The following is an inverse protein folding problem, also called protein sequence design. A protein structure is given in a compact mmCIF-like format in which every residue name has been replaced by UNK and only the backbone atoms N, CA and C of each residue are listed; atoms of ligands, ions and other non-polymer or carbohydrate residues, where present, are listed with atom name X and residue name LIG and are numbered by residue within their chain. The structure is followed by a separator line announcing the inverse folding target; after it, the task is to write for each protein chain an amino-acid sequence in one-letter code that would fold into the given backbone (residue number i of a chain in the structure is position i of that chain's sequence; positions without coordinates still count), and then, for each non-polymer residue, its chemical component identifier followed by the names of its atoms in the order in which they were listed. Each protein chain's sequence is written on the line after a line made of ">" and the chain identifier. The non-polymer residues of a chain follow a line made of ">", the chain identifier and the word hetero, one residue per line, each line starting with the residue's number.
data_IF_489532664798
#
_entry.id   IF_489532664798
#
_cell.length_a   1.000
_cell.length_b   1.000
_cell.length_c   1.000
_cell.angle_alpha   90.00
_cell.angle_beta   90.00
_cell.angle_gamma   90.00
#
_symmetry.space_group_name_H-M   'P 1'
#
loop_
_entity.id
_entity.type
_entity.pdbx_description
1 polymer ?
#
# COMPACT_ATOMS: atom_id res chain seq x y z
N UNK A 1 -26.77 -6.23 3.72
CA UNK A 1 -26.23 -5.93 2.60
C UNK A 1 -27.46 -5.48 1.52
N UNK A 2 -27.53 -4.69 0.73
CA UNK A 2 -29.07 -3.90 -0.10
C UNK A 2 -28.35 -5.08 -1.77
N UNK A 3 -29.72 -4.92 -2.28
CA UNK A 3 -29.31 -5.74 -3.96
C UNK A 3 -28.76 -4.29 -4.99
N UNK A 4 -27.62 -4.13 -4.72
CA UNK A 4 -26.79 -3.03 -4.94
C UNK A 4 -25.15 -3.29 -4.91
N UNK A 5 -24.40 -2.35 -5.75
CA UNK A 5 -22.96 -1.97 -5.74
C UNK A 5 -22.19 -1.67 -4.26
N UNK A 6 -21.32 -2.16 -4.05
CA UNK A 6 -20.73 -1.65 -2.97
C UNK A 6 -19.06 -1.79 -2.70
N UNK A 7 -17.97 -0.93 -2.91
CA UNK A 7 -16.99 -0.39 -2.37
C UNK A 7 -16.43 -0.72 -1.53
N UNK A 8 -15.54 -1.68 -1.63
CA UNK A 8 -15.02 -2.38 -0.01
C UNK A 8 -13.59 -1.26 -0.04
N UNK A 9 -13.14 -0.71 1.66
CA UNK A 9 -11.51 -0.85 1.39
C UNK A 9 -11.17 -1.85 2.28
N UNK A 10 -10.27 -3.15 1.71
CA UNK A 10 -9.27 -4.04 2.49
C UNK A 10 -8.08 -3.29 3.09
N UNK A 11 -7.98 -3.77 4.04
CA UNK A 11 -6.52 -2.72 4.04
C UNK A 11 -6.08 -4.35 5.31
N UNK A 12 -4.78 -5.14 4.94
CA UNK A 12 -4.50 -6.17 6.08
C UNK A 12 -3.41 -5.20 7.32
N UNK A 13 -4.25 -4.79 8.09
CA UNK A 13 -3.40 -4.17 9.28
C UNK A 13 -2.82 -5.63 10.28
N UNK A 14 -2.60 -7.06 10.00
CA UNK A 14 -2.25 -8.34 10.63
C UNK A 14 -0.63 -8.09 11.24
N UNK A 15 -0.59 -8.50 12.24
CA UNK A 15 1.25 -8.71 12.53
C UNK A 15 1.62 -9.11 11.56
N UNK A 16 1.19 -10.61 10.94
CA UNK A 16 1.62 -11.21 10.16
C UNK A 16 1.09 -12.38 8.98
N UNK A 17 -0.28 -11.88 9.44
CA UNK A 17 -0.66 -12.91 8.30
C UNK A 17 -0.95 -12.24 6.88
N UNK A 18 -0.74 -12.79 5.87
CA UNK A 18 -1.12 -12.49 4.65
C UNK A 18 -2.71 -13.44 4.42
N UNK A 19 -3.54 -12.72 3.12
CA UNK A 19 -4.50 -13.49 2.67
C UNK A 19 -5.12 -13.75 1.37
N UNK A 20 -5.09 -14.77 0.93
CA UNK A 20 -5.80 -14.51 -0.68
C UNK A 20 -7.61 -14.54 -0.19
N UNK A 21 -8.23 -13.81 -0.27
CA UNK A 21 -9.82 -13.53 -0.20
C UNK A 21 -10.43 -13.68 -1.46
N UNK A 22 -11.46 -14.17 -0.98
CA UNK A 22 -12.08 -14.61 -1.89
C UNK A 22 -13.83 -14.40 -1.56
N UNK A 23 -14.77 -14.47 -2.11
CA UNK A 23 -16.16 -14.34 -2.03
C UNK A 23 -16.95 -15.58 -2.59
N UNK A 24 -17.58 -16.11 -1.57
CA UNK A 24 -18.59 -17.61 -2.07
C UNK A 24 -19.98 -17.52 -1.57
N UNK A 25 -20.64 -18.27 -1.93
CA UNK A 25 -22.37 -18.63 -1.21
C UNK A 25 -21.87 -19.25 -0.17
N UNK A 26 -22.78 -19.04 0.77
CA UNK A 26 -22.59 -20.09 1.98
C UNK A 26 -22.72 -21.77 1.66
N UNK A 27 -23.73 -21.93 0.75
CA UNK A 27 -24.31 -23.09 0.04
C UNK A 27 -23.22 -23.85 -0.91
N UNK A 28 -22.57 -23.09 -1.61
CA UNK A 28 -21.53 -23.51 -2.64
C UNK A 28 -20.05 -23.00 -1.87
N UNK A 29 -19.35 -23.07 -1.06
CA UNK A 29 -18.13 -22.37 -0.50
C UNK A 29 -16.96 -22.38 -1.53
N UNK A 30 -17.26 -23.28 -2.69
CA UNK A 30 -15.96 -23.59 -3.17
C UNK A 30 -15.88 -22.61 -4.87
N UNK A 31 -17.17 -22.02 -5.11
CA UNK A 31 -17.48 -21.27 -6.01
C UNK A 31 -17.95 -20.22 -5.59
N UNK A 32 -16.01 -20.01 -6.20
CA UNK A 32 -15.29 -18.37 -5.95
C UNK A 32 -16.91 -17.09 -6.84
N UNK A 33 -16.88 -16.26 -6.19
CA UNK A 33 -17.97 -15.33 -6.84
C UNK A 33 -16.73 -13.86 -7.79
N UNK A 34 -16.92 -13.56 -8.68
CA UNK A 34 -16.33 -12.12 -9.55
C UNK A 34 -16.64 -10.83 -8.70
N UNK A 35 -15.47 -10.32 -8.38
CA UNK A 35 -15.16 -8.78 -8.31
C UNK A 35 -14.69 -7.96 -9.27
N UNK A 36 -14.38 -6.55 -8.70
CA UNK A 36 -13.77 -5.75 -9.28
C UNK A 36 -12.59 -5.06 -8.66
N UNK A 37 -11.41 -5.47 -8.89
CA UNK A 37 -10.36 -4.41 -8.07
C UNK A 37 -10.25 -2.91 -8.90
N UNK A 38 -10.46 -2.00 -8.33
CA UNK A 38 -10.81 -0.33 -8.41
C UNK A 38 -9.32 0.69 -7.98
N UNK A 39 -8.63 0.22 -6.91
CA UNK A 39 -7.99 1.04 -6.58
C UNK A 39 -6.94 -0.10 -5.45
N UNK A 40 -5.15 0.29 -5.66
CA UNK A 40 -4.02 -0.53 -5.17
C UNK A 40 -3.73 0.74 -4.10
N UNK A 41 -2.30 0.68 -3.71
CA UNK A 41 -1.82 1.12 -2.47
C UNK A 41 -1.65 2.67 -2.77
N UNK A 42 -1.07 3.59 -3.86
CA UNK A 42 -1.23 4.59 -4.07
C UNK A 42 -2.33 5.23 -4.72
N UNK A 43 -3.51 4.54 -5.23
CA UNK A 43 -4.17 5.12 -6.18
C UNK A 43 -5.11 4.24 -6.54
N UNK A 44 -6.31 4.97 -7.34
CA UNK A 44 -7.38 4.08 -8.72
C UNK A 44 -6.31 3.41 -9.66
N UNK A 45 -6.76 2.81 -9.66
CA UNK A 45 -6.33 1.64 -10.97
C UNK A 45 -6.38 2.66 -12.02
N UNK A 46 -5.57 1.73 -13.85
CA UNK A 46 -5.94 2.65 -15.32
C UNK A 46 -7.39 2.07 -14.93
N UNK A 47 -7.80 0.67 -15.10
CA UNK A 47 -9.02 0.41 -15.64
C UNK A 47 -9.10 -0.72 -14.13
N UNK A 48 -10.48 -0.74 -14.28
CA UNK A 48 -11.24 -2.26 -12.85
C UNK A 48 -10.54 -3.25 -13.62
N UNK A 49 -10.33 -4.42 -12.68
CA UNK A 49 -9.60 -5.43 -12.86
C UNK A 49 -10.13 -6.75 -12.08
N UNK A 50 -11.19 -7.63 -13.24
CA UNK A 50 -12.28 -8.69 -12.81
C UNK A 50 -11.16 -9.68 -12.20
N UNK A 51 -11.61 -10.18 -10.98
CA UNK A 51 -10.89 -11.23 -10.33
C UNK A 51 -11.75 -12.24 -9.77
N UNK A 52 -11.26 -13.25 -9.09
CA UNK A 52 -12.23 -14.04 -8.17
C UNK A 52 -12.25 -14.69 -6.73
N UNK A 53 -10.50 -14.10 -6.68
CA UNK A 53 -9.27 -13.90 -5.54
C UNK A 53 -8.66 -12.98 -5.79
N UNK A 54 -7.96 -12.47 -4.14
CA UNK A 54 -7.44 -10.87 -4.10
C UNK A 54 -6.20 -11.25 -2.88
N UNK A 55 -5.17 -11.54 -3.56
CA UNK A 55 -3.80 -11.78 -2.64
C UNK A 55 -3.67 -10.28 -1.67
N UNK A 56 -3.57 -10.42 -0.89
CA UNK A 56 -3.05 -9.11 -0.04
C UNK A 56 -2.49 -9.67 1.23
N UNK A 57 -1.11 -9.02 1.50
CA UNK A 57 -0.69 -9.43 2.29
C UNK A 57 -0.03 -8.33 3.65
N UNK A 58 0.68 -7.86 4.28
CA UNK A 58 0.64 -6.67 5.29
C UNK A 58 0.78 -5.64 4.73
N UNK A 59 0.05 -4.90 5.65
CA UNK A 59 0.18 -3.07 4.80
C UNK A 59 -0.17 -2.57 3.03
N UNK A 60 -0.77 -3.87 2.69
CA UNK A 60 -1.42 -3.51 1.27
C UNK A 60 -2.81 -2.95 1.57
N UNK A 61 -3.40 -2.06 1.11
CA UNK A 61 -4.77 -1.64 0.84
C UNK A 61 -5.17 -1.91 -0.83
N UNK A 62 -6.27 -2.35 -0.51
CA UNK A 62 -6.97 -2.54 -1.77
C UNK A 62 -8.76 -2.48 -1.72
N UNK A 63 -9.24 -1.62 -3.22
CA UNK A 63 -10.33 -1.27 -3.21
C UNK A 63 -11.01 -1.57 -4.23
N UNK A 64 -12.20 -2.63 -3.79
CA UNK A 64 -12.99 -3.41 -4.38
C UNK A 64 -14.42 -3.15 -5.00
N UNK A 65 -14.58 -3.38 -5.90
CA UNK A 65 -16.04 -3.14 -5.89
C UNK A 65 -17.41 -4.84 -6.10
N UNK A 66 -17.58 -4.85 -5.05
CA UNK A 66 -18.59 -5.96 -5.22
C UNK A 66 -20.22 -5.84 -5.44
N UNK A 67 -21.07 -6.29 -6.67
CA UNK A 67 -22.01 -6.55 -6.36
C UNK A 67 -23.25 -7.40 -6.29
N UNK A 68 -24.21 -6.77 -5.14
CA UNK A 68 -25.17 -7.97 -4.23
C UNK A 68 -26.37 -8.42 -5.31
N UNK A 69 -26.24 -7.50 -6.40
CA UNK A 69 -27.67 -7.65 -6.71
C UNK A 69 -28.44 -9.18 -7.36
N UNK A 70 -27.07 -9.99 -7.60
CA UNK A 70 -27.44 -11.03 -8.28
C UNK A 70 -27.77 -11.89 -7.24
N UNK A 71 -27.65 -11.86 -5.93
CA UNK A 71 -27.29 -12.85 -4.69
C UNK A 71 -28.78 -12.27 -4.07
N UNK A 72 -29.79 -12.56 -4.02
CA UNK A 72 -31.15 -12.49 -3.89
C UNK A 72 -31.50 -12.77 -2.65
N UNK A 73 -31.55 -12.71 -1.33
CA UNK A 73 -31.96 -13.59 -0.38
C UNK A 73 -30.51 -14.79 0.40
N UNK A 74 -29.73 -14.60 -0.24
CA UNK A 74 -28.56 -15.37 -0.30
C UNK A 74 -27.56 -15.14 0.84
N UNK A 75 -27.06 -15.68 1.58
CA UNK A 75 -25.75 -15.49 2.27
C UNK A 75 -24.51 -15.74 1.17
N UNK A 76 -23.87 -14.24 1.42
CA UNK A 76 -22.12 -14.59 0.69
C UNK A 76 -20.95 -14.37 1.87
N UNK A 77 -20.34 -14.90 2.17
CA UNK A 77 -19.04 -15.13 2.61
C UNK A 77 -17.50 -14.31 1.73
N UNK A 78 -17.18 -13.98 2.98
CA UNK A 78 -15.85 -13.64 2.50
C UNK A 78 -14.92 -14.40 3.03
N UNK A 79 -13.80 -14.92 2.16
CA UNK A 79 -13.40 -16.46 3.11
C UNK A 79 -11.41 -15.80 2.46
N UNK A 80 -10.87 -16.93 3.52
CA UNK A 80 -9.58 -16.81 2.68
C UNK A 80 -9.09 -18.13 2.76
N UNK A 81 -7.86 -18.27 1.38
CA UNK A 81 -7.73 -19.62 1.42
C UNK A 81 -6.40 -20.07 2.04
N UNK A 82 -6.14 -21.18 2.55
CA UNK A 82 -5.26 -22.07 3.48
C UNK A 82 -3.69 -21.52 2.44
N UNK A 83 -2.95 -21.02 3.84
CA UNK A 83 -1.67 -20.53 3.09
C UNK A 83 -1.87 -19.64 2.11
N UNK A 84 -3.10 -18.40 2.02
CA UNK A 84 -2.99 -17.37 1.25
C UNK A 84 -3.09 -18.16 -0.42
N UNK A 85 -3.11 -19.25 -0.39
CA UNK A 85 -3.20 -20.20 -2.03
C UNK A 85 -1.94 -20.66 -1.89
N UNK A 86 -1.23 -21.02 -1.08
CA UNK A 86 -0.09 -21.78 -1.15
C UNK A 86 1.31 -20.53 -1.76
N UNK A 87 1.15 -19.53 -1.76
CA UNK A 87 1.66 -18.53 -1.58
C UNK A 87 3.11 -18.00 -0.21
N UNK A 88 2.19 -18.10 0.56
CA UNK A 88 2.51 -17.70 1.89
C UNK A 88 2.92 -18.95 2.78
N UNK A 89 3.57 -18.75 4.07
CA UNK A 89 3.47 -20.07 4.90
C UNK A 89 2.73 -19.69 6.36
N UNK A 90 1.77 -18.48 6.07
CA UNK A 90 0.81 -18.93 7.68
C UNK A 90 0.41 -19.97 7.59
N UNK A 91 0.83 -19.97 9.13
CA UNK A 91 -0.15 -21.63 9.53
C UNK A 91 -1.57 -21.16 9.82
N UNK A 92 -2.59 -22.11 9.05
CA UNK A 92 -4.26 -21.95 8.72
C UNK A 92 -5.02 -22.88 10.34
N UNK A 93 -5.48 -22.15 10.97
CA UNK A 93 -6.00 -22.37 11.92
C UNK A 93 -7.25 -23.12 11.57
N UNK A 94 -8.54 -23.80 12.50
CA UNK A 94 -9.90 -23.82 12.05
C UNK A 94 -10.56 -22.56 11.37
N UNK A 95 -10.62 -21.70 11.92
CA UNK A 95 -11.48 -20.57 11.02
C UNK A 95 -11.11 -19.80 10.56
N UNK A 96 -9.91 -19.82 10.06
CA UNK A 96 -8.37 -18.79 9.90
C UNK A 96 -8.98 -18.70 8.10
N UNK A 97 -9.81 -19.60 7.63
CA UNK A 97 -10.75 -19.64 6.39
C UNK A 97 -11.79 -18.81 6.21
N UNK A 98 -12.20 -18.21 7.31
CA UNK A 98 -13.31 -17.50 7.00
C UNK A 98 -13.05 -16.06 7.52
N UNK A 99 -13.78 -14.54 6.73
CA UNK A 99 -13.39 -13.61 7.58
C UNK A 99 -15.18 -13.14 7.87
N UNK A 100 -15.87 -12.88 6.91
CA UNK A 100 -16.91 -12.28 7.26
C UNK A 100 -18.11 -13.14 6.34
N UNK A 101 -19.76 -12.65 7.02
CA UNK A 101 -20.42 -12.69 6.10
C UNK A 101 -21.59 -11.69 5.74
N UNK A 102 -22.10 -11.93 4.54
CA UNK A 102 -22.83 -10.79 4.29
C UNK A 102 -24.57 -11.29 4.11
N UNK A 103 -25.36 -10.96 4.58
CA UNK A 103 -26.83 -11.59 4.41
C UNK A 103 -27.61 -10.33 3.11
N UNK A 104 -27.98 -11.05 2.05
CA UNK A 104 -27.80 -10.02 1.49
C UNK A 104 -29.68 -10.00 1.24
N UNK A 105 -30.44 -8.88 1.15
CA UNK A 105 -31.85 -8.54 1.30
C UNK A 105 -32.12 -8.79 0.37
N UNK A 106 -33.80 -9.54 0.29
CA UNK A 106 -34.68 -9.65 -0.99
C UNK A 106 -35.50 -8.24 -1.31
N UNK A 107 -35.11 -7.59 -1.03
CA UNK A 107 -35.85 -5.58 -1.45
C UNK A 107 -35.21 -5.18 -2.51
N UNK A 108 -35.63 -5.14 -3.81
CA UNK A 108 -35.00 -4.27 -5.00
C UNK A 108 -34.44 -2.97 -4.29
N UNK A 109 -33.55 -2.74 -4.83
CA UNK A 109 -33.53 -1.14 -4.39
C UNK A 109 -32.55 -1.00 -5.60
N UNK A 110 -32.90 0.93 -6.25
CA UNK A 110 -32.44 1.60 -6.94
C UNK A 110 -30.46 1.80 -7.06
N UNK A 111 -30.11 1.64 -7.87
CA UNK A 111 -28.16 1.63 -7.72
C UNK A 111 -27.95 2.97 -8.49
N UNK A 112 -27.79 3.79 -8.46
CA UNK A 112 -27.10 5.13 -9.19
C UNK A 112 -25.34 4.84 -9.59
N UNK A 113 -24.88 3.94 -8.97
CA UNK A 113 -23.43 4.28 -8.59
C UNK A 113 -23.24 3.18 -10.20
N UNK A 114 -21.99 3.55 -10.32
CA UNK A 114 -21.36 3.27 -11.89
C UNK A 114 -19.63 2.42 -11.62
N UNK A 115 -19.31 1.94 -12.00
CA UNK A 115 -17.66 1.42 -12.47
C UNK A 115 -17.16 1.93 -13.54
N UNK A 116 -17.08 2.72 -13.70
CA UNK A 116 -16.32 3.31 -15.23
C UNK A 116 -15.24 2.34 -16.01
N UNK A 117 -14.89 2.06 -17.26
CA UNK A 117 -14.01 0.66 -17.72
C UNK A 117 -12.73 1.77 -17.65
N UNK A 118 -12.48 2.92 -17.64
CA UNK A 118 -11.21 3.76 -17.17
C UNK A 118 -11.39 4.76 -15.94
N UNK A 119 -10.45 4.82 -15.04
CA UNK A 119 -10.86 5.08 -13.91
C UNK A 119 -9.65 6.47 -13.45
N UNK A 120 -8.39 6.17 -14.12
CA UNK A 120 -7.26 7.18 -14.34
C UNK A 120 -6.95 7.09 -15.82
N UNK A 121 -6.18 8.67 -15.98
CA UNK A 121 -5.25 8.31 -16.71
C UNK A 121 -3.90 8.37 -15.71
N UNK A 122 -2.86 7.30 -15.77
CA UNK A 122 -1.64 7.63 -15.23
C UNK A 122 -0.39 8.31 -16.48
N UNK A 123 0.01 9.31 -16.12
CA UNK A 123 1.21 9.61 -17.06
C UNK A 123 2.53 8.72 -16.10
N UNK A 124 2.91 7.31 -16.61
CA UNK A 124 3.97 6.76 -16.29
C UNK A 124 5.29 7.24 -17.25
N UNK A 125 5.92 6.96 -16.01
CA UNK A 125 7.43 7.84 -16.41
C UNK A 125 7.46 7.03 -18.14
N UNK A 126 8.19 7.73 -19.07
CA UNK A 126 9.10 6.51 -19.66
C UNK A 126 10.41 5.97 -19.33
N UNK A 127 9.90 4.58 -19.88
CA UNK A 127 10.69 3.33 -19.12
C UNK A 127 12.17 3.57 -19.62
N UNK A 128 12.83 3.62 -18.80
CA UNK A 128 14.34 3.54 -19.09
C UNK A 128 14.97 2.30 -18.63
N UNK A 129 15.32 2.10 -20.59
CA UNK A 129 15.84 0.70 -20.57
C UNK A 129 17.07 0.13 -20.05
N UNK A 130 17.44 0.93 -18.18
CA UNK A 130 18.40 0.64 -17.73
C UNK A 130 18.41 -0.75 -17.60
N UNK A 131 19.14 -1.45 -17.88
CA UNK A 131 19.36 -3.04 -17.45
C UNK A 131 20.43 -3.30 -16.70
N UNK A 132 20.81 -1.98 -15.74
CA UNK A 132 21.92 -2.29 -14.87
C UNK A 132 20.65 -1.89 -13.83
N UNK A 133 21.27 -3.42 -13.03
CA UNK A 133 20.77 -3.74 -11.45
C UNK A 133 21.88 -2.97 -10.71
N UNK A 134 21.49 -1.35 -10.33
CA UNK A 134 22.77 -1.29 -9.44
C UNK A 134 22.30 -1.94 -8.02
N UNK A 135 23.81 -2.49 -7.42
CA UNK A 135 24.00 -2.98 -6.10
C UNK A 135 24.40 -1.88 -4.80
N UNK A 136 25.07 -0.84 -5.45
CA UNK A 136 25.14 0.62 -5.40
C UNK A 136 24.05 1.31 -5.24
N UNK A 137 23.57 1.75 -3.96
CA UNK A 137 22.36 2.49 -3.58
C UNK A 137 22.73 3.82 -3.43
N UNK A 138 22.66 4.68 -4.79
CA UNK A 138 22.77 5.91 -4.82
C UNK A 138 21.53 6.67 -5.46
N UNK A 139 20.69 7.19 -4.53
CA UNK A 139 19.19 7.85 -5.16
C UNK A 139 19.68 9.69 -4.87
N UNK A 140 19.57 10.15 -6.19
CA UNK A 140 19.62 11.38 -6.53
C UNK A 140 18.09 11.61 -7.01
N UNK A 141 17.62 12.72 -6.38
CA UNK A 141 16.21 13.78 -6.19
C UNK A 141 15.44 13.51 -7.76
N UNK A 142 16.46 12.89 -8.55
CA UNK A 142 15.63 12.92 -10.31
C UNK A 142 16.13 10.90 -10.61
N UNK A 143 16.24 10.57 -9.86
CA UNK A 143 16.61 9.26 -10.45
C UNK A 143 14.90 8.08 -10.49
N UNK A 144 15.03 7.47 -11.66
CA UNK A 144 13.91 6.81 -11.72
C UNK A 144 15.26 5.42 -11.40
N UNK A 145 14.84 4.34 -10.32
CA UNK A 145 15.54 3.10 -9.88
C UNK A 145 14.89 2.29 -10.31
N UNK A 146 15.10 1.12 -10.69
CA UNK A 146 15.25 -0.38 -10.22
C UNK A 146 15.96 -1.67 -9.18
N UNK A 147 14.70 -1.63 -8.64
CA UNK A 147 14.54 -2.48 -7.42
C UNK A 147 14.69 -3.76 -7.82
N UNK A 148 15.53 -5.15 -7.85
CA UNK A 148 15.45 -6.04 -7.33
C UNK A 148 15.04 -6.80 -6.36
N UNK A 149 14.14 -7.17 -5.72
CA UNK A 149 13.73 -7.50 -4.48
C UNK A 149 13.41 -9.48 -4.37
N UNK A 150 14.31 -10.45 -3.84
CA UNK A 150 14.73 -11.24 -3.87
C UNK A 150 14.02 -12.25 -2.18
N UNK A 151 12.97 -12.90 -2.43
CA UNK A 151 13.25 -13.81 -1.39
C UNK A 151 13.88 -15.48 -1.57
N UNK A 152 14.58 -15.97 -1.66
CA UNK A 152 15.27 -17.14 -2.12
C UNK A 152 15.25 -17.68 -0.78
N UNK A 153 13.92 -18.18 -0.21
CA UNK A 153 13.59 -18.91 0.40
C UNK A 153 12.17 -19.68 0.58
N UNK A 154 12.02 -20.80 1.03
CA UNK A 154 10.35 -21.14 0.96
C UNK A 154 10.16 -21.77 2.14
N UNK A 155 10.20 -21.17 3.32
CA UNK A 155 10.24 -21.10 4.58
C UNK A 155 9.40 -19.70 4.93
N UNK A 156 9.38 -18.69 4.50
CA UNK A 156 9.38 -17.30 4.76
C UNK A 156 8.44 -16.23 3.68
N UNK A 157 8.26 -15.52 3.68
CA UNK A 157 7.22 -14.52 2.79
C UNK A 157 7.52 -13.07 3.25
N UNK A 158 7.65 -12.37 2.36
CA UNK A 158 8.16 -10.72 3.21
C UNK A 158 7.24 -9.81 2.04
N UNK A 159 6.36 -9.18 2.68
CA UNK A 159 5.67 -8.02 2.16
C UNK A 159 6.97 -6.71 2.43
N UNK A 160 7.27 -6.43 1.15
CA UNK A 160 8.72 -5.41 1.32
C UNK A 160 7.81 -3.81 0.75
N UNK A 161 8.12 -3.28 2.10
CA UNK A 161 7.47 -2.02 1.88
C UNK A 161 8.40 -0.59 1.55
N UNK A 162 8.46 0.17 0.88
CA UNK A 162 9.59 1.50 0.11
C UNK A 162 8.82 2.85 0.72
N UNK A 163 9.32 3.18 1.77
CA UNK A 163 8.79 4.66 2.15
C UNK A 163 8.75 5.85 0.80
N UNK A 164 8.49 6.82 0.61
CA UNK A 164 8.56 7.95 0.25
C UNK A 164 7.98 7.99 -1.33
N UNK A 165 7.90 6.41 -1.94
CA UNK A 165 7.85 6.66 -3.33
C UNK A 165 6.49 5.62 -3.69
N UNK A 166 5.59 5.72 -4.59
CA UNK A 166 5.06 4.89 -5.31
C UNK A 166 6.08 4.11 -6.58
N UNK A 167 5.68 2.92 -6.52
CA UNK A 167 6.54 2.28 -7.53
C UNK A 167 5.65 1.10 -8.38
N UNK A 168 6.08 0.63 -9.92
CA UNK A 168 5.45 -0.08 -10.32
C UNK A 168 6.28 -1.63 -10.10
N UNK A 169 5.19 -2.50 -9.94
CA UNK A 169 6.07 -4.22 -9.98
C UNK A 169 6.11 -4.54 -12.12
N UNK A 170 6.82 -4.06 -12.18
CA UNK A 170 7.76 -4.39 -13.46
C UNK A 170 7.55 -6.42 -13.80
N UNK A 171 8.02 -6.69 -12.91
CA UNK A 171 8.21 -8.63 -12.89
C UNK A 171 7.94 -9.12 -12.03
N UNK A 172 7.90 -10.22 -11.88
CA UNK A 172 7.55 -11.39 -10.53
C UNK A 172 8.15 -12.79 -11.44
N UNK A 173 9.08 -13.28 -10.89
CA UNK A 173 9.79 -14.62 -11.31
C UNK A 173 9.86 -15.95 -10.08
N UNK A 174 10.39 -16.81 -10.33
CA UNK A 174 10.80 -17.64 -10.00
C UNK A 174 10.16 -18.68 -9.06
N UNK A 175 9.05 -17.65 -8.30
CA UNK A 175 7.90 -18.27 -7.68
C UNK A 175 6.58 -19.17 -8.07
N UNK A 176 5.62 -19.25 -7.54
CA UNK A 176 4.14 -19.87 -8.71
C UNK A 176 3.21 -18.96 -9.15
N UNK A 177 3.62 -17.65 -9.01
CA UNK A 177 2.56 -16.77 -9.99
C UNK A 177 3.59 -15.48 -10.54
N UNK A 178 2.96 -14.84 -11.27
CA UNK A 178 3.19 -13.56 -12.47
C UNK A 178 2.97 -12.56 -12.12
N UNK A 179 3.34 -11.75 -12.13
CA UNK A 179 2.44 -10.10 -11.23
C UNK A 179 1.11 -10.07 -11.82
N UNK A 180 0.46 -9.88 -11.12
CA UNK A 180 -1.17 -9.87 -10.80
C UNK A 180 -1.72 -8.67 -11.31
N UNK A 181 -2.96 -9.10 -12.14
CA UNK A 181 -3.54 -8.15 -13.16
C UNK A 181 -3.68 -6.78 -12.28
N UNK A 182 -3.93 -6.88 -10.81
CA UNK A 182 -4.37 -5.53 -10.37
C UNK A 182 -3.01 -4.78 -9.74
N UNK A 183 -1.90 -5.84 -9.55
CA UNK A 183 -0.34 -5.00 -9.42
C UNK A 183 -0.12 -4.12 -10.47
N UNK A 184 -0.34 -4.97 -11.97
CA UNK A 184 -0.13 -4.46 -13.30
C UNK A 184 -0.75 -3.32 -14.01
N UNK A 185 -2.08 -3.22 -12.96
CA UNK A 185 -2.87 -1.73 -12.92
C UNK A 185 -2.89 -0.65 -12.61
N UNK A 186 -1.26 -0.96 -11.75
CA UNK A 186 -1.94 0.55 -10.68
C UNK A 186 -0.11 0.80 -9.99
N UNK A 187 0.07 1.72 -9.45
CA UNK A 187 1.05 2.11 -8.23
C UNK A 187 0.75 1.29 -7.58
N UNK A 188 1.81 1.11 -6.42
CA UNK A 188 2.13 0.31 -5.39
C UNK A 188 2.95 0.98 -4.37
N UNK A 189 3.01 0.63 -3.13
CA UNK A 189 4.25 1.10 -1.85
C UNK A 189 4.26 0.00 -0.96
N UNK A 190 3.68 -1.38 -1.29
CA UNK A 190 4.46 -2.55 -0.73
C UNK A 190 4.50 -3.42 -2.07
N UNK A 191 5.43 -4.65 -1.96
CA UNK A 191 4.74 -6.07 -2.64
C UNK A 191 5.20 -6.91 -2.12
N UNK A 192 4.12 -7.97 -2.06
CA UNK A 192 4.45 -9.34 -1.35
C UNK A 192 5.52 -10.45 -2.17
N UNK A 193 6.78 -10.48 -1.60
CA UNK A 193 7.31 -11.74 -1.99
C UNK A 193 7.05 -12.61 -1.45
N UNK A 194 6.23 -13.66 -1.49
CA UNK A 194 5.49 -15.06 -1.37
C UNK A 194 7.24 -16.05 -1.63
N UNK A 195 7.17 -17.63 -1.15
CA UNK A 195 8.24 -18.28 -1.43
C UNK A 195 9.28 -18.13 -3.08
N UNK A 196 10.40 -17.90 -3.00
CA UNK A 196 11.06 -18.13 -4.00
C UNK A 196 10.29 -17.14 -5.00
N UNK A 197 10.31 -16.22 -4.15
CA UNK A 197 9.85 -15.02 -5.36
C UNK A 197 10.52 -13.54 -5.56
N UNK A 198 11.17 -13.80 -7.11
CA UNK A 198 11.41 -12.00 -6.91
C UNK A 198 10.67 -11.82 -8.15
N UNK A 199 10.86 -9.79 -7.25
CA UNK A 199 9.66 -8.70 -7.78
C UNK A 199 10.76 -7.90 -8.32
N UNK A 200 10.54 -7.44 -9.40
CA UNK A 200 11.22 -6.08 -10.12
C UNK A 200 10.61 -5.14 -9.82
N UNK A 201 10.61 -3.45 -8.65
CA UNK A 201 10.05 -2.59 -9.07
C UNK A 201 10.57 -1.27 -9.52
N UNK A 202 9.86 -0.63 -10.33
CA UNK A 202 10.22 0.83 -10.93
C UNK A 202 9.69 1.88 -10.22
N UNK A 203 10.57 2.47 -9.29
CA UNK A 203 10.30 3.94 -8.41
C UNK A 203 10.52 4.77 -8.97
N UNK A 204 10.32 6.49 -8.29
CA UNK A 204 10.60 7.73 -8.71
C UNK A 204 10.95 8.27 -7.42
N UNK A 205 12.30 8.29 -7.15
CA UNK A 205 12.88 8.61 -5.77
C UNK A 205 12.65 10.04 -5.47
N UNK A 206 10.99 10.77 -5.42
CA UNK A 206 11.32 12.34 -5.33
C UNK A 206 9.83 12.61 -4.40
N UNK A 207 9.63 13.56 -4.18
CA UNK A 207 10.59 15.27 -4.45
C UNK A 207 10.92 15.62 -3.40
N UNK A 208 11.00 14.78 -2.15
CA UNK A 208 11.58 15.22 -0.68
C UNK A 208 12.42 13.99 -0.42
N UNK A 209 13.46 14.86 0.39
CA UNK A 209 15.00 14.62 0.31
C UNK A 209 15.06 14.02 2.24
N UNK A 210 15.77 13.25 2.35
CA UNK A 210 16.23 12.56 3.61
C UNK A 210 16.30 11.21 3.92
N UNK A 211 16.52 10.87 4.45
CA UNK A 211 16.18 9.36 5.14
C UNK A 211 14.99 8.75 5.48
N UNK A 212 14.44 7.98 4.32
CA UNK A 212 13.69 6.66 4.60
C UNK A 212 13.81 5.50 5.02
N UNK A 213 12.83 4.81 5.22
CA UNK A 213 13.02 3.39 5.62
C UNK A 213 12.44 2.57 4.25
N UNK A 214 13.15 1.39 3.92
CA UNK A 214 12.25 0.51 3.39
C UNK A 214 12.39 -1.43 4.32
N UNK A 215 11.17 -2.31 4.28
CA UNK A 215 11.57 -3.22 5.58
C UNK A 215 10.11 -4.19 5.28
N UNK A 216 10.57 -5.57 5.61
CA UNK A 216 9.75 -6.19 5.56
C UNK A 216 8.42 -5.71 6.28
N UNK A 217 7.20 -5.93 6.11
CA UNK A 217 6.05 -5.61 6.79
C UNK A 217 5.45 -7.03 7.76
N UNK A 218 5.67 -7.69 7.46
CA UNK A 218 5.62 -8.63 8.81
C UNK A 218 6.35 -7.79 9.93
N UNK A 219 5.52 -7.60 11.31
CA UNK A 219 5.82 -7.12 11.91
C UNK A 219 6.90 -7.39 13.06
N UNK A 220 6.64 -9.13 13.16
CA UNK A 220 7.57 -9.62 13.65
C UNK A 220 8.86 -9.49 13.14
N UNK A 221 9.21 -9.61 11.88
CA UNK A 221 10.23 -9.61 10.96
C UNK A 221 10.92 -8.28 10.99
N UNK A 222 10.39 -7.31 10.95
CA UNK A 222 10.67 -5.95 11.34
C UNK A 222 10.95 -5.05 12.42
N UNK A 223 10.74 -5.87 13.61
CA UNK A 223 10.97 -5.48 14.72
C UNK A 223 11.82 -6.31 15.39
N UNK A 224 12.29 -7.57 14.24
CA UNK A 224 13.59 -8.35 14.71
C UNK A 224 14.73 -8.45 13.55
N UNK A 225 14.36 -7.11 13.15
CA UNK A 225 15.42 -6.27 12.13
C UNK A 225 15.26 -6.54 10.50
N UNK A 226 14.38 -7.18 9.94
CA UNK A 226 14.21 -7.19 8.28
C UNK A 226 13.82 -5.41 8.63
N UNK A 227 14.55 -4.30 8.34
CA UNK A 227 14.78 -3.12 7.83
C UNK A 227 15.45 -2.34 7.90
N UNK A 228 15.78 -1.75 6.50
CA UNK A 228 17.06 -0.93 5.98
C UNK A 228 16.33 0.77 5.62
N UNK A 229 17.30 1.82 5.68
CA UNK A 229 17.11 3.12 5.44
C UNK A 229 18.13 3.13 3.97
N UNK A 230 17.38 3.76 2.89
CA UNK A 230 18.09 5.08 1.94
C UNK A 230 17.83 6.70 2.32
N UNK A 231 18.84 7.13 1.40
CA UNK A 231 18.84 8.57 1.72
C UNK A 231 18.93 9.30 0.26
N UNK A 232 18.10 10.01 0.20
CA UNK A 232 17.45 10.45 -1.29
C UNK A 232 18.03 11.81 -0.94
N UNK A 233 18.87 12.43 -2.32
CA UNK A 233 20.16 13.51 -1.92
C UNK A 233 19.97 14.19 -2.75
N UNK A 234 20.54 15.58 -2.79
CA UNK A 234 20.83 16.16 -3.84
C UNK A 234 22.12 16.63 -3.99
N UNK A 235 22.75 15.94 -5.13
CA UNK A 235 23.58 16.48 -5.61
C UNK A 235 24.43 17.97 -5.08
N UNK A 236 24.80 18.53 -3.76
CA UNK A 236 25.49 20.11 -3.42
C UNK A 236 25.91 20.38 -4.53
N UNK A 237 26.03 20.59 -6.18
CA UNK A 237 26.34 21.42 -7.27
C UNK A 237 25.07 21.73 -7.84
N UNK A 238 24.80 23.19 -7.47
CA UNK A 238 24.11 23.86 -8.89
C UNK A 238 23.49 24.81 -7.94
N UNK A 239 24.31 25.99 -7.66
CA UNK A 239 23.32 27.05 -7.04
C UNK A 239 22.36 27.05 -6.11
N UNK A 240 21.57 26.07 -5.56
CA UNK A 240 20.28 25.46 -4.55
C UNK A 240 20.81 26.37 -3.29
N UNK A 241 20.67 27.32 -3.21
CA UNK A 241 21.20 27.63 -1.27
C UNK A 241 19.87 27.07 -0.45
N UNK A 242 19.32 25.50 -0.70
CA UNK A 242 19.23 24.90 0.13
C UNK A 242 19.26 25.23 1.51
N UNK A 243 18.77 25.96 2.42
CA UNK A 243 18.91 26.21 3.84
C UNK A 243 18.20 25.02 4.78
N UNK A 244 17.13 23.92 4.01
CA UNK A 244 16.31 23.56 4.95
C UNK A 244 16.74 22.13 5.46
N UNK A 245 16.09 22.11 6.41
CA UNK A 245 17.45 21.18 7.81
C UNK A 245 16.13 19.78 7.91
N UNK A 246 15.37 19.24 6.57
CA UNK A 246 14.49 17.75 7.03
C UNK A 246 15.07 16.70 6.38
N UNK A 247 16.46 16.76 6.55
CA UNK A 247 17.13 15.41 5.82
C UNK A 247 17.06 14.44 7.14
N UNK A 248 17.47 15.07 8.42
CA UNK A 248 17.31 13.87 9.29
C UNK A 248 15.96 13.93 9.94
N UNK A 249 15.94 12.46 9.71
CA UNK A 249 14.21 12.03 11.18
C UNK A 249 14.12 12.74 12.31
N UNK A 250 15.98 12.95 13.30
CA UNK A 250 16.42 12.55 14.51
C UNK A 250 16.22 14.30 14.57
N UNK A 251 15.76 14.97 13.50
CA UNK A 251 16.10 16.71 13.86
C UNK A 251 15.09 17.26 15.41
N UNK A 252 15.88 18.32 16.05
CA UNK A 252 15.13 18.40 17.42
C UNK A 252 14.52 19.37 17.51
N UNK A 253 13.78 19.63 16.54
CA UNK A 253 12.57 20.64 16.08
C UNK A 253 11.68 19.82 16.24
N UNK A 254 11.65 19.10 15.82
CA UNK A 254 10.38 18.08 15.13
C UNK A 254 10.30 16.80 16.20
N UNK A 255 11.04 16.74 17.29
CA UNK A 255 10.79 16.07 18.12
C UNK A 255 9.71 15.86 19.33
N UNK A 256 9.10 15.07 19.67
CA UNK A 256 8.03 15.08 20.81
C UNK A 256 8.25 15.97 21.95
N UNK A 257 7.39 16.74 21.99
CA UNK A 257 7.73 17.71 23.93
C UNK A 257 6.98 16.75 24.59
N UNK A 258 7.48 17.07 26.33
CA UNK A 258 6.53 16.69 27.29
C UNK A 258 5.61 17.69 27.68
N UNK A 259 4.07 16.87 27.92
CA UNK A 259 3.01 17.81 28.76
C UNK A 259 2.13 17.38 29.67
N UNK A 260 2.03 17.99 29.98
CA UNK A 260 0.74 17.93 31.62
C UNK A 260 -0.38 17.41 31.17
N UNK A 261 -1.40 16.53 31.61
CA UNK A 261 -2.16 16.09 31.24
C UNK A 261 -3.30 16.92 31.60
N UNK A 262 -2.95 17.69 32.93
CA UNK A 262 -4.17 18.95 33.22
C UNK A 262 -4.49 19.67 31.85
N UNK A 263 -3.17 20.30 31.15
CA UNK A 263 -3.23 21.20 30.28
C UNK A 263 -4.03 20.82 29.00
N UNK A 264 -3.71 19.22 28.83
CA UNK A 264 -4.48 18.66 27.57
C UNK A 264 -6.08 18.59 27.68
N UNK A 265 -6.71 17.71 29.28
CA UNK A 265 -7.65 17.63 29.49
C UNK A 265 -8.61 19.76 29.50
N UNK A 266 -7.93 20.31 29.78
CA UNK A 266 -8.58 21.66 30.13
C UNK A 266 -8.52 22.68 28.78
N UNK A 267 -8.06 22.41 28.09
CA UNK A 267 -7.41 23.08 26.64
C UNK A 267 -6.56 23.93 27.12
N UNK A 268 -5.59 24.13 28.03
CA UNK A 268 -4.66 25.03 28.32
C UNK A 268 -3.17 24.91 27.94
N UNK A 269 -2.65 26.15 28.50
CA UNK A 269 -1.13 26.09 27.93
C UNK A 269 -0.72 25.73 26.80
N UNK A 270 -0.09 24.79 26.04
CA UNK A 270 0.54 24.14 24.56
C UNK A 270 -0.91 23.75 24.09
N UNK A 271 -2.05 23.29 24.43
CA UNK A 271 -3.36 22.97 24.34
C UNK A 271 -4.59 24.12 23.70
N UNK A 272 -4.39 25.62 24.36
CA UNK A 272 -5.26 26.73 23.79
C UNK A 272 -5.25 26.63 22.56
N UNK A 273 -6.11 27.51 22.14
CA UNK A 273 -6.10 27.76 20.69
C UNK A 273 -4.82 28.55 20.12
N UNK A 274 -4.78 29.50 20.88
CA UNK A 274 -3.40 30.41 20.22
C UNK A 274 -2.02 29.60 20.58
N UNK A 275 -2.01 28.86 20.98
CA UNK A 275 -0.39 28.26 21.55
C UNK A 275 -0.82 27.42 20.23
N UNK A 276 -1.80 26.45 20.17
CA UNK A 276 -1.89 25.74 18.31
C UNK A 276 -1.65 26.44 17.38
N UNK A 277 -2.35 27.92 17.50
CA UNK A 277 -2.17 28.69 16.44
C UNK A 277 -0.83 29.19 16.31
N UNK A 278 -0.30 29.38 17.11
CA UNK A 278 1.40 29.92 17.16
C UNK A 278 2.07 28.79 16.75
N UNK A 279 2.26 27.22 17.35
CA UNK A 279 3.02 26.81 16.42
C UNK A 279 2.70 25.82 15.00
N UNK A 280 1.32 25.59 14.84
CA UNK A 280 1.01 25.46 12.92
C UNK A 280 1.57 26.09 12.20
N UNK A 281 1.67 28.03 13.12
CA UNK A 281 2.39 28.79 11.82
C UNK A 281 3.52 29.07 11.61
N UNK A 282 4.25 28.23 13.06
CA UNK A 282 5.63 28.61 12.96
C UNK A 282 6.06 27.24 11.98
N UNK A 283 5.56 25.88 12.12
CA UNK A 283 5.80 25.35 11.11
C UNK A 283 5.65 25.26 9.82
N UNK A 284 4.69 26.16 9.60
CA UNK A 284 4.20 26.58 8.43
C UNK A 284 5.33 27.60 7.66
N UNK A 285 6.37 28.12 8.67
CA UNK A 285 6.88 29.32 7.66
C UNK A 285 8.25 28.06 7.55
N UNK A 286 8.47 27.39 7.34
CA UNK A 286 9.40 26.54 6.67
C UNK A 286 9.04 26.12 5.66
N UNK A 287 7.87 26.27 5.09
CA UNK A 287 7.53 25.42 3.95
C UNK A 287 7.78 24.15 3.45
N UNK A 288 7.49 23.08 4.45
CA UNK A 288 8.33 21.97 4.21
C UNK A 288 7.51 20.91 3.16
N UNK A 289 6.84 21.30 2.80
CA UNK A 289 5.78 20.70 1.18
C UNK A 289 5.92 21.78 0.13
N UNK A 290 6.44 22.75 0.03
CA UNK A 290 6.69 23.82 -1.17
C UNK A 290 6.72 23.60 -2.69
N UNK A 291 7.50 22.15 -2.47
CA UNK A 291 7.87 21.52 -3.47
C UNK A 291 6.90 20.43 -4.40
N UNK A 292 6.15 21.03 -5.71
CA UNK A 292 5.25 19.94 -6.14
C UNK A 292 5.56 18.82 -6.83
N UNK A 293 5.50 17.68 -6.97
CA UNK A 293 5.87 16.82 -7.64
C UNK A 293 5.12 17.56 -9.22
N UNK A 294 6.55 17.85 -9.85
CA UNK A 294 6.36 18.17 -11.39
C UNK A 294 5.91 16.56 -12.29
N UNK A 295 4.75 16.55 -12.23
CA UNK A 295 4.03 15.09 -13.37
C UNK A 295 4.84 15.80 -14.64
N UNK A 296 5.88 15.31 -15.03
CA UNK A 296 5.92 15.90 -16.44
C UNK A 296 5.03 15.83 -17.15
N UNK A 297 4.36 16.83 -17.82
CA UNK A 297 3.48 16.84 -18.78
C UNK A 297 3.29 16.04 -19.88
#
# INVERSE_FOLDING_TARGET
>A
MELRKYRFRFLNAAVSRSFALYFALTLNVNGKLRFKVIASDASLLVNPVQVSDLYISMAEPYEIVFDFSAYVGQAVELRNLPKAGGIGTDDDCLNTGKVMRFMVSSTPVEDPSSVPDALRSVPFPSSNTLNVIDHLFRFHRRTTEIWELENSSDGWSHPIHVHLVDFRVLARTHGNRAVMPYEAAGDKDVVWLGKEETAIVEAHYAPWDGVYMFHCHNLIDEDHDMMAAFNVTALANWCYNDTTQFLDPMEAKFRAKPFGAGDFQARAGLFSDEAIEEAVKELAEDDPYSRKMMYFK
#
